data_IF_274712138605
#
_entry.id   IF_274712138605
#
_cell.length_a   1.000
_cell.length_b   1.000
_cell.length_c   1.000
_cell.angle_alpha   90.00
_cell.angle_beta   90.00
_cell.angle_gamma   90.00
#
_symmetry.space_group_name_H-M   'P 1'
#
loop_
_entity.id
_entity.type
_entity.pdbx_description
1 polymer ?
#
# COMPACT_ATOMS: atom_id res chain seq x y z
N UNK A 1 -11.80 -15.73 -0.73
CA UNK A 1 -10.77 -15.27 0.88
C UNK A 1 -10.10 -13.87 0.54
N UNK A 2 -9.76 -13.65 -1.30
CA UNK A 2 -9.14 -12.54 -1.06
C UNK A 2 -10.20 -11.20 -1.32
N UNK A 3 -11.12 -11.58 -1.69
CA UNK A 3 -12.12 -9.88 -1.59
C UNK A 3 -12.01 -9.94 -0.04
N UNK A 4 -12.64 -10.44 1.20
CA UNK A 4 -12.94 -10.01 2.15
C UNK A 4 -11.64 -9.63 3.11
N UNK A 5 -10.28 -9.57 2.77
CA UNK A 5 -9.04 -9.09 3.14
C UNK A 5 -9.20 -7.79 2.50
N UNK A 6 -9.63 -7.82 0.83
CA UNK A 6 -9.10 -6.23 0.64
C UNK A 6 -9.94 -5.10 1.02
N UNK A 7 -11.42 -6.00 1.17
CA UNK A 7 -12.66 -4.79 2.17
C UNK A 7 -12.46 -4.41 3.34
N UNK A 8 -11.99 -5.40 4.40
CA UNK A 8 -10.71 -5.20 5.63
C UNK A 8 -9.82 -3.80 5.44
N UNK A 9 -8.86 -4.52 4.27
CA UNK A 9 -7.99 -3.30 4.32
C UNK A 9 -8.04 -1.56 3.60
N UNK A 10 -9.19 -1.77 3.10
CA UNK A 10 -9.99 -0.94 2.07
C UNK A 10 -10.72 -0.15 3.28
N UNK A 11 -11.11 -0.28 4.53
CA UNK A 11 -11.98 0.38 5.81
C UNK A 11 -10.74 0.65 6.53
N UNK A 12 -9.82 -0.02 6.77
CA UNK A 12 -8.81 0.29 7.72
C UNK A 12 -8.03 1.57 7.08
N UNK A 13 -7.50 1.34 5.52
CA UNK A 13 -6.70 2.67 5.24
C UNK A 13 -7.88 4.03 4.73
N UNK A 14 -9.10 3.65 5.00
CA UNK A 14 -10.17 4.63 5.42
C UNK A 14 -10.25 5.39 6.53
N UNK A 15 -9.90 4.58 8.10
CA UNK A 15 -10.37 4.92 8.84
C UNK A 15 -9.00 5.38 9.50
N UNK A 16 -7.54 4.66 9.12
CA UNK A 16 -6.20 5.38 9.63
C UNK A 16 -5.67 6.12 8.32
N UNK A 17 -6.58 7.14 7.80
CA UNK A 17 -5.62 7.49 6.81
C UNK A 17 -4.32 7.92 6.39
N UNK A 18 -3.63 8.58 7.82
CA UNK A 18 -1.89 8.64 7.77
C UNK A 18 -1.23 7.18 8.29
N UNK A 19 -2.01 6.33 8.18
CA UNK A 19 -1.38 4.62 8.84
C UNK A 19 -0.53 4.37 7.27
N UNK A 20 0.76 4.62 6.84
CA UNK A 20 1.24 3.82 5.62
C UNK A 20 1.29 3.08 5.42
N UNK A 21 1.62 2.05 6.92
CA UNK A 21 1.70 0.75 6.82
C UNK A 21 0.44 -0.12 6.03
N UNK A 22 -0.44 0.60 7.04
CA UNK A 22 -1.85 -0.41 6.74
C UNK A 22 -1.88 -0.06 4.99
N UNK A 23 -1.69 1.36 4.28
CA UNK A 23 -1.74 1.72 2.66
C UNK A 23 -0.83 0.51 2.14
N UNK A 24 0.08 0.21 3.10
CA UNK A 24 1.44 -0.50 1.56
C UNK A 24 0.72 -2.09 1.78
N UNK A 25 0.08 -2.35 2.89
CA UNK A 25 -0.19 -3.69 2.85
C UNK A 25 -1.39 -3.97 1.66
N UNK A 26 -2.02 -3.14 2.00
CA UNK A 26 -3.70 -2.64 0.63
C UNK A 26 -3.18 -2.85 -0.60
N UNK A 27 -2.13 -1.98 -0.42
CA UNK A 27 -1.17 -1.64 -2.50
C UNK A 27 -0.80 -3.42 -2.68
N UNK A 28 0.14 -3.92 -1.85
CA UNK A 28 0.60 -5.33 -2.38
C UNK A 28 -0.37 -6.47 -2.21
N UNK A 29 -1.71 -6.35 -1.36
CA UNK A 29 -3.22 -7.04 -1.68
C UNK A 29 -3.57 -7.01 -2.76
N UNK A 30 -3.35 -5.69 -3.66
CA UNK A 30 -4.10 -5.06 -4.55
C UNK A 30 -3.43 -5.79 -5.87
N UNK A 31 -2.09 -5.53 -5.78
CA UNK A 31 -1.38 -5.76 -6.88
C UNK A 31 -1.17 -7.45 -6.85
N UNK A 32 -1.26 -8.44 -5.65
CA UNK A 32 -1.01 -9.71 -5.91
C UNK A 32 -2.65 -10.46 -6.68
N UNK A 33 -3.65 -9.27 -6.69
CA UNK A 33 -4.96 -9.66 -6.96
C UNK A 33 -5.26 -9.40 -8.32
N UNK A 34 -3.39 -9.22 -8.82
CA UNK A 34 -4.15 -8.23 -10.32
C UNK A 34 -4.09 -6.90 -10.48
N UNK A 35 -4.70 -6.20 -9.61
CA UNK A 35 -4.67 -5.02 -9.17
C UNK A 35 -4.19 -3.88 -9.21
N UNK A 36 -3.37 -4.03 -10.01
CA UNK A 36 -2.00 -3.55 -10.03
C UNK A 36 -2.68 -1.51 -10.26
N UNK A 37 -3.17 -1.38 -11.05
CA UNK A 37 -3.55 0.11 -11.47
C UNK A 37 -4.57 0.81 -10.02
N UNK A 38 -4.83 0.08 -9.17
CA UNK A 38 -6.06 0.09 -7.90
C UNK A 38 -4.96 0.34 -7.11
N UNK A 39 -3.56 -0.18 -6.81
CA UNK A 39 -2.70 -0.41 -5.99
C UNK A 39 -1.97 1.09 -6.14
N UNK A 40 -1.50 1.74 -7.20
CA UNK A 40 -0.87 2.39 -7.53
C UNK A 40 -1.83 3.75 -7.07
N UNK A 41 -3.17 3.66 -7.84
CA UNK A 41 -4.35 5.20 -7.01
C UNK A 41 -3.91 5.14 -5.42
N UNK A 42 -3.85 4.10 -4.63
CA UNK A 42 -3.88 3.88 -3.49
C UNK A 42 -2.63 4.72 -2.92
N UNK A 43 -2.00 4.81 -3.57
CA UNK A 43 -0.29 5.74 -2.96
C UNK A 43 -0.83 6.80 -3.48
N UNK A 44 -0.79 7.13 -5.00
CA UNK A 44 -0.88 8.10 -5.30
C UNK A 44 -2.26 9.36 -4.15
N UNK A 45 -3.29 9.14 -3.78
CA UNK A 45 -4.40 9.34 -2.73
C UNK A 45 -3.82 9.13 -1.60
N UNK A 46 -2.61 8.39 -1.10
CA UNK A 46 -2.18 9.14 0.08
C UNK A 46 -1.01 9.72 0.34
N UNK A 47 -0.06 9.90 -0.84
CA UNK A 47 0.77 10.63 -0.97
C UNK A 47 0.12 12.20 -1.15
N UNK A 48 -0.88 12.79 -1.70
CA UNK A 48 -1.83 13.84 -1.68
C UNK A 48 -1.96 14.46 -0.49
N UNK A 49 -3.01 13.41 0.27
CA UNK A 49 -2.93 13.53 1.41
C UNK A 49 -2.27 13.90 2.67
N UNK A 50 -0.76 13.38 2.32
CA UNK A 50 -0.11 13.61 3.49
C UNK A 50 0.97 14.74 3.22
N UNK A 51 0.75 15.30 1.90
CA UNK A 51 1.75 16.80 0.93
C UNK A 51 0.35 17.70 1.48
N UNK A 52 -0.72 17.36 1.19
CA UNK A 52 -2.03 18.45 1.18
C UNK A 52 -2.02 18.74 2.98
N UNK A 53 -2.31 17.40 4.03
CA UNK A 53 -2.66 17.88 5.11
C UNK A 53 -1.27 17.57 6.47
N UNK A 54 -0.28 17.52 6.32
CA UNK A 54 0.85 17.52 6.70
C UNK A 54 2.33 18.30 6.24
N UNK A 55 2.19 18.25 4.81
CA UNK A 55 3.29 19.17 4.50
C UNK A 55 4.42 17.93 3.97
N UNK A 56 3.91 16.84 4.18
CA UNK A 56 5.32 15.39 4.28
C UNK A 56 5.05 14.60 3.54
N UNK A 57 5.90 14.38 2.55
CA UNK A 57 6.18 13.12 1.65
C UNK A 57 5.99 11.59 2.18
N UNK A 58 5.43 10.45 1.50
CA UNK A 58 5.60 9.50 1.76
C UNK A 58 7.23 8.71 2.33
N UNK A 59 6.85 7.58 3.37
CA UNK A 59 7.76 6.99 4.15
C UNK A 59 8.45 6.29 2.77
N UNK A 60 9.94 5.89 3.46
CA UNK A 60 10.94 5.20 2.54
C UNK A 60 10.43 3.96 2.12
N UNK A 61 9.25 3.42 3.46
CA UNK A 61 9.09 2.01 3.10
C UNK A 61 7.59 1.81 1.86
N UNK A 62 6.90 3.00 1.93
CA UNK A 62 5.74 2.97 1.06
C UNK A 62 6.08 3.38 -0.14
N UNK A 63 7.22 4.55 -0.59
CA UNK A 63 7.97 4.23 -1.62
C UNK A 63 8.80 2.94 -2.19
N UNK A 64 9.11 2.30 -1.16
CA UNK A 64 9.88 0.95 -1.88
C UNK A 64 8.62 0.14 -2.07
N UNK A 65 7.42 0.03 -1.89
CA UNK A 65 6.41 -0.50 -2.37
C UNK A 65 6.23 -0.54 -3.71
N UNK A 66 6.23 1.25 -4.04
CA UNK A 66 5.12 1.96 -4.82
C UNK A 66 6.20 1.34 -6.02
N UNK A 67 7.49 1.63 -5.43
CA UNK A 67 8.65 1.24 -6.99
C UNK A 67 8.89 -0.72 -7.34
N UNK A 68 8.51 -1.24 -6.22
CA UNK A 68 8.22 -2.63 -6.34
C UNK A 68 7.22 -2.72 -7.37
N UNK A 69 6.21 -2.49 -6.61
CA UNK A 69 4.70 -2.87 -7.74
C UNK A 69 4.70 -2.05 -8.86
N UNK A 70 5.94 -0.87 -9.63
CA UNK A 70 6.28 -0.64 -10.52
C UNK A 70 7.34 -1.23 -11.47
N UNK A 71 8.03 -2.40 -10.82
CA UNK A 71 9.14 -3.22 -11.64
C UNK A 71 8.56 -4.37 -11.71
N UNK A 72 7.15 -4.55 -11.18
CA UNK A 72 6.36 -6.05 -11.38
C UNK A 72 7.53 -6.71 -10.29
N UNK A 73 7.72 -6.01 -9.27
CA UNK A 73 8.79 -7.19 -8.41
C UNK A 73 8.41 -8.40 -7.89
N UNK A 74 8.72 -9.70 -8.19
CA UNK A 74 8.68 -11.04 -8.04
C UNK A 74 8.99 -11.28 -6.36
N UNK A 75 9.33 -10.30 -5.52
CA UNK A 75 9.51 -10.29 -4.23
C UNK A 75 8.32 -9.94 -3.40
N UNK A 76 7.54 -9.07 -4.74
CA UNK A 76 5.76 -8.80 -3.64
C UNK A 76 4.70 -10.49 -3.75
N UNK A 77 5.24 -11.14 -4.19
CA UNK A 77 4.67 -12.43 -4.32
C UNK A 77 4.95 -13.22 -3.86
N UNK A 78 6.41 -13.44 -3.13
CA UNK A 78 6.73 -13.90 -1.66
C UNK A 78 5.87 -12.67 -0.34
N UNK A 79 5.68 -14.56 0.39
CA UNK A 79 5.14 -13.50 1.62
C UNK A 79 6.49 -13.03 2.65
N UNK A 80 6.30 -11.62 2.17
CA UNK A 80 7.44 -11.47 3.02
C UNK A 80 6.94 -11.44 4.04
N UNK A 81 7.64 -11.71 5.30
CA UNK A 81 8.61 -12.04 6.46
C UNK A 81 8.94 -11.01 6.82
N UNK A 82 7.86 -10.11 7.31
CA UNK A 82 8.08 -8.92 8.48
C UNK A 82 8.37 -9.45 9.39
N UNK A 83 9.74 -9.42 9.34
CA UNK A 83 10.63 -10.25 10.50
C UNK A 83 11.00 -9.00 11.22
N UNK A 84 10.66 -8.98 12.57
CA UNK A 84 10.93 -8.48 13.85
C UNK A 84 11.96 -7.57 14.01
N UNK A 85 11.25 -6.20 14.55
CA UNK A 85 11.75 -5.73 15.91
C UNK A 85 11.09 -6.07 17.21
#
# INVERSE_FOLDING_TARGET
>A
FHHRVLSELAALTAEHAFNENVRAQYMVALYRCGRRHEALSIYQKGRQLLIDELGLEPCTELRAVQQAILASDPGLDSAVRVGSR
#
